data_IF_709024722924
#
_entry.id   IF_709024722924
#
_cell.length_a   1.000
_cell.length_b   1.000
_cell.length_c   1.000
_cell.angle_alpha   90.00
_cell.angle_beta   90.00
_cell.angle_gamma   90.00
#
_symmetry.space_group_name_H-M   'P 1'
#
loop_
_entity.id
_entity.type
_entity.pdbx_description
1 polymer ?
#
# COMPACT_ATOMS: atom_id res chain seq x y z
N UNK A 1 -8.38 1.72 12.20
CA UNK A 1 -8.02 2.75 11.67
C UNK A 1 -7.18 2.77 12.84
N UNK A 2 -5.77 3.24 13.26
CA UNK A 2 -5.11 3.44 14.33
C UNK A 2 -4.64 5.09 14.30
N UNK A 3 -5.80 6.29 14.16
CA UNK A 3 -5.53 7.46 13.64
C UNK A 3 -5.04 8.26 12.84
N UNK A 4 -4.76 7.33 11.50
CA UNK A 4 -4.34 7.98 10.18
C UNK A 4 -5.32 7.95 9.50
N UNK A 5 -4.65 8.94 8.67
CA UNK A 5 -5.79 9.37 7.37
C UNK A 5 -5.01 8.66 6.05
N UNK A 6 -5.93 7.86 5.60
CA UNK A 6 -5.03 7.37 4.21
C UNK A 6 -5.45 8.03 2.69
N UNK A 7 -4.35 8.12 2.43
CA UNK A 7 -4.38 8.96 0.63
C UNK A 7 -4.26 7.42 -0.35
N UNK A 8 -4.66 7.78 -1.72
CA UNK A 8 -4.28 7.11 -2.50
C UNK A 8 -3.73 7.75 -4.17
N UNK A 9 -2.73 7.27 -4.83
CA UNK A 9 -2.06 8.09 -5.58
C UNK A 9 -3.18 7.02 -6.67
N UNK A 10 -3.27 7.64 -7.76
CA UNK A 10 -3.82 7.72 -9.09
C UNK A 10 -3.17 6.06 -9.84
N UNK A 11 -2.05 5.84 -9.64
CA UNK A 11 -1.86 4.68 -9.97
C UNK A 11 -2.00 3.15 -8.94
N UNK A 12 -2.34 3.65 -7.91
CA UNK A 12 -3.34 2.25 -6.63
C UNK A 12 -4.14 2.57 -6.93
N UNK A 13 -4.96 3.68 -6.93
CA UNK A 13 -6.49 3.63 -7.41
C UNK A 13 -6.93 2.64 -8.97
N UNK A 14 -6.26 3.20 -9.75
CA UNK A 14 -6.52 2.92 -11.42
C UNK A 14 -6.11 1.12 -11.29
N UNK A 15 -4.95 0.27 -10.28
CA UNK A 15 -4.81 -1.20 -9.72
C UNK A 15 -6.46 -1.47 -9.25
N UNK A 16 -6.50 -0.62 -8.23
CA UNK A 16 -7.81 -0.85 -7.56
C UNK A 16 -9.16 -1.00 -7.99
N UNK A 17 -8.83 -0.29 -9.38
CA UNK A 17 -10.72 -0.48 -10.16
C UNK A 17 -10.38 -1.41 -10.87
N UNK A 18 -9.83 -2.21 -11.23
CA UNK A 18 -9.34 -3.24 -12.48
C UNK A 18 -9.56 -4.87 -11.38
N UNK A 19 -9.38 -4.92 -10.43
CA UNK A 19 -9.43 -5.99 -9.39
C UNK A 19 -10.89 -6.46 -9.17
N UNK A 20 -11.32 -7.76 -9.14
CA UNK A 20 -12.53 -8.14 -8.61
C UNK A 20 -12.89 -7.80 -6.57
N UNK A 21 -14.14 -7.97 -6.59
CA UNK A 21 -14.59 -7.58 -5.53
C UNK A 21 -13.64 -8.02 -4.16
N UNK A 22 -13.34 -9.50 -4.21
CA UNK A 22 -12.52 -10.13 -2.98
C UNK A 22 -11.21 -9.24 -3.16
N UNK A 23 -10.40 -9.09 -4.39
CA UNK A 23 -9.01 -9.01 -4.47
C UNK A 23 -9.10 -7.09 -3.83
N UNK A 24 -10.11 -6.80 -3.70
CA UNK A 24 -10.84 -5.00 -3.21
C UNK A 24 -10.96 -5.06 -2.06
N UNK A 25 -11.59 -6.17 -1.77
CA UNK A 25 -12.08 -6.21 -0.10
C UNK A 25 -10.45 -7.00 0.77
N UNK A 26 -10.14 -7.79 0.01
CA UNK A 26 -8.77 -8.14 0.60
C UNK A 26 -7.41 -6.91 0.86
N UNK A 27 -7.49 -6.40 0.02
CA UNK A 27 -6.15 -4.87 -0.55
C UNK A 27 -7.00 -4.31 0.62
N UNK A 28 -8.02 -3.27 0.66
CA UNK A 28 -8.77 -2.54 1.89
C UNK A 28 -8.81 -2.90 3.17
N UNK A 29 -8.60 -3.86 3.67
CA UNK A 29 -8.65 -5.27 4.87
C UNK A 29 -7.12 -4.97 5.50
N UNK A 30 -6.11 -4.44 4.52
CA UNK A 30 -4.80 -4.48 4.95
C UNK A 30 -4.69 -3.31 4.94
N UNK A 31 -4.68 -2.69 4.00
CA UNK A 31 -4.91 -1.09 4.20
C UNK A 31 -5.34 -0.33 5.54
N UNK A 32 -6.13 -1.07 5.93
CA UNK A 32 -7.12 -0.17 7.19
C UNK A 32 -6.34 -0.72 8.48
N UNK A 33 -5.46 -2.00 8.10
CA UNK A 33 -4.19 -1.92 9.61
C UNK A 33 -3.28 -1.15 9.81
N UNK A 34 -2.34 -0.34 8.48
CA UNK A 34 -1.63 -0.06 8.14
C UNK A 34 -1.51 1.48 9.78
N UNK A 35 -0.34 1.94 9.98
CA UNK A 35 0.92 1.50 9.48
C UNK A 35 1.28 -0.22 10.20
N UNK A 36 0.67 -0.79 10.88
CA UNK A 36 0.80 -2.03 11.75
C UNK A 36 0.06 -3.54 10.11
N UNK A 37 0.07 -4.55 10.83
CA UNK A 37 -0.18 -5.76 10.18
C UNK A 37 1.19 -6.51 10.12
N UNK A 38 0.39 -7.35 9.00
CA UNK A 38 1.79 -8.44 8.33
C UNK A 38 2.31 -8.19 7.04
N UNK A 39 3.94 -8.35 7.21
CA UNK A 39 4.48 -8.77 5.90
C UNK A 39 4.81 -7.38 5.52
N UNK A 40 5.40 -6.44 6.19
CA UNK A 40 5.42 -5.12 6.21
C UNK A 40 7.34 -5.26 6.35
N UNK A 41 7.42 -4.43 5.28
CA UNK A 41 8.90 -3.89 4.65
C UNK A 41 9.25 -2.89 4.13
N UNK A 42 10.47 -2.29 4.88
CA UNK A 42 10.91 -1.10 4.48
C UNK A 42 11.70 -1.41 2.87
N UNK A 43 11.07 -0.53 1.87
CA UNK A 43 11.90 -0.43 0.78
C UNK A 43 13.66 -0.27 0.76
N UNK A 44 14.45 -0.95 0.52
CA UNK A 44 15.78 -0.18 -0.04
C UNK A 44 15.76 0.67 -0.42
N UNK A 45 16.80 1.47 0.17
CA UNK A 45 17.14 3.67 -0.54
C UNK A 45 16.25 4.13 -0.58
N UNK A 46 15.20 3.25 0.52
CA UNK A 46 14.17 4.97 0.90
C UNK A 46 13.80 4.89 2.27
N UNK A 47 13.58 6.09 2.90
CA UNK A 47 13.55 6.25 4.52
C UNK A 47 12.47 5.93 5.07
N UNK A 48 11.30 6.19 4.33
CA UNK A 48 10.03 6.18 4.65
C UNK A 48 8.86 5.79 3.66
N UNK A 49 9.22 4.36 2.63
CA UNK A 49 8.70 3.77 1.85
C UNK A 49 8.71 2.42 2.25
N UNK A 50 7.80 1.80 2.12
CA UNK A 50 7.27 0.15 3.28
C UNK A 50 6.37 0.04 1.94
N UNK A 51 6.64 -1.68 2.41
CA UNK A 51 5.58 -2.40 1.54
C UNK A 51 5.16 -3.24 2.50
N UNK A 52 3.61 -3.50 1.88
CA UNK A 52 2.82 -4.76 2.75
C UNK A 52 2.34 -5.84 0.96
N UNK A 53 2.29 -7.67 1.44
CA UNK A 53 1.58 -8.01 0.41
C UNK A 53 -0.03 -8.69 0.87
N UNK A 54 -0.55 -8.43 -0.19
CA UNK A 54 -1.94 -9.32 0.19
C UNK A 54 -1.66 -10.38 -1.01
N UNK A 55 -1.53 -11.26 -0.37
CA UNK A 55 -1.23 -12.87 -1.55
C UNK A 55 -0.56 -12.46 -2.93
N UNK A 56 -0.45 -12.19 -4.06
CA UNK A 56 0.45 -11.91 -4.80
C UNK A 56 0.35 -10.79 -5.40
N UNK A 57 -0.03 -9.81 -4.31
CA UNK A 57 -0.15 -8.26 -5.13
C UNK A 57 1.01 -7.64 -3.41
N UNK A 58 0.83 -6.41 -3.93
CA UNK A 58 2.25 -5.70 -2.85
C UNK A 58 1.48 -4.17 -3.45
N UNK A 59 1.56 -3.75 -1.99
CA UNK A 59 1.43 -2.59 -1.81
C UNK A 59 2.19 -1.55 -1.45
N UNK A 60 2.74 -0.68 -1.86
CA UNK A 60 3.87 0.01 -1.36
C UNK A 60 3.44 1.25 -0.82
N UNK A 61 3.57 2.16 -0.01
CA UNK A 61 3.16 3.00 0.71
C UNK A 61 4.05 3.86 1.48
N UNK A 62 3.78 5.49 1.83
CA UNK A 62 4.91 6.27 2.54
C UNK A 62 3.95 6.24 4.03
N UNK A 63 4.75 6.80 4.92
CA UNK A 63 4.24 7.40 6.09
C UNK A 63 4.76 8.14 6.76
N UNK A 64 4.07 9.63 6.86
CA UNK A 64 4.31 11.18 6.95
C UNK A 64 3.82 11.07 8.26
N UNK A 65 4.57 10.81 9.38
CA UNK A 65 3.77 10.36 10.88
C UNK A 65 3.59 11.87 11.53
N UNK A 66 4.42 13.31 11.40
CA UNK A 66 4.04 14.18 11.94
C UNK A 66 2.23 14.40 11.46
N UNK A 67 2.09 14.10 10.55
CA UNK A 67 0.82 14.36 9.87
C UNK A 67 -0.62 12.89 9.80
N UNK A 68 0.06 11.81 10.63
CA UNK A 68 -0.49 11.03 10.37
C UNK A 68 -1.23 10.34 9.16
N UNK A 69 -0.56 10.91 8.10
CA UNK A 69 -1.03 10.40 6.58
C UNK A 69 -0.11 9.15 6.67
N UNK A 70 -0.99 8.36 5.95
CA UNK A 70 -0.84 6.98 4.91
C UNK A 70 -0.76 7.49 3.55
N UNK A 71 0.10 7.29 2.53
CA UNK A 71 -0.21 7.58 1.80
C UNK A 71 0.21 6.34 0.62
N UNK A 72 -1.05 5.55 -0.13
CA UNK A 72 -0.83 4.51 -0.86
C UNK A 72 -0.26 4.98 -2.24
N UNK A 73 1.21 4.87 -2.38
CA UNK A 73 1.98 5.04 -3.37
C UNK A 73 1.73 4.24 -5.18
N UNK A 74 1.71 2.96 -4.67
CA UNK A 74 1.35 2.29 -5.76
C UNK A 74 0.92 0.24 -5.35
N UNK A 75 -0.15 -0.24 -6.05
CA UNK A 75 -0.57 -1.54 -6.03
C UNK A 75 -0.50 -1.90 -7.10
N UNK A 76 0.30 -2.90 -7.55
CA UNK A 76 0.50 -3.76 -8.33
C UNK A 76 0.76 -5.25 -7.84
N UNK A 77 0.76 -6.12 -9.01
CA UNK A 77 1.40 -7.49 -8.90
C UNK A 77 2.94 -7.75 -8.74
N UNK A 78 2.91 -8.86 -8.13
CA UNK A 78 4.46 -9.11 -7.81
C UNK A 78 5.42 -9.25 -9.33
N UNK A 79 6.55 -8.16 -8.92
CA UNK A 79 7.61 -7.70 -10.01
C UNK A 79 7.05 -6.53 -10.58
N UNK A 80 6.00 -6.37 -10.82
CA UNK A 80 5.52 -4.59 -11.56
C UNK A 80 5.47 -3.86 -11.04
N UNK A 81 5.54 -3.64 -9.90
CA UNK A 81 5.65 -2.94 -8.72
C UNK A 81 6.57 -2.24 -8.91
N UNK A 82 7.82 -2.32 -9.08
CA UNK A 82 9.19 -1.72 -9.21
C UNK A 82 9.45 -0.84 -10.40
N UNK A 83 8.64 -1.20 -11.23
CA UNK A 83 9.08 -0.49 -12.94
C UNK A 83 8.88 0.95 -12.59
N UNK A 84 8.71 1.95 -11.32
CA UNK A 84 8.81 2.87 -11.29
C UNK A 84 9.76 3.31 -9.92
N UNK A 85 10.84 2.24 -9.59
CA UNK A 85 11.55 2.71 -8.75
C UNK A 85 12.60 1.95 -8.26
#
# INVERSE_FOLDING_TARGET
MNGYTVTFEKAALKFMRKQDRVLQERIMNIIKQLPGGADIKRLQGYENLYRTRAGNVRIIYSIKETLKIINIENIDNRGDVYKRY
#
